data_IF_066673121223
#
_entry.id   IF_066673121223
#
_cell.length_a   1.000
_cell.length_b   1.000
_cell.length_c   1.000
_cell.angle_alpha   90.00
_cell.angle_beta   90.00
_cell.angle_gamma   90.00
#
_symmetry.space_group_name_H-M   'P 1'
#
loop_
_entity.id
_entity.type
_entity.pdbx_description
1 polymer ?
#
# COMPACT_ATOMS: atom_id res chain seq x y z
N UNK A 1 15.10 -21.73 14.54
CA UNK A 1 14.81 -20.41 14.29
C UNK A 1 15.00 -19.69 12.48
N UNK A 2 13.90 -18.81 12.99
CA UNK A 2 14.20 -17.37 11.54
C UNK A 2 15.90 -16.77 12.03
N UNK A 3 16.34 -16.46 10.98
CA UNK A 3 17.53 -15.85 10.96
C UNK A 3 17.06 -14.31 10.75
N UNK A 4 18.05 -13.07 11.50
CA UNK A 4 17.98 -11.64 11.60
C UNK A 4 17.70 -11.42 10.34
N UNK A 5 17.65 -11.19 9.28
CA UNK A 5 17.39 -10.89 8.07
C UNK A 5 15.91 -11.07 7.74
N UNK A 6 15.62 -12.77 7.91
CA UNK A 6 14.35 -12.99 7.73
C UNK A 6 13.18 -12.38 8.48
N UNK A 7 13.80 -12.49 9.91
CA UNK A 7 12.91 -11.30 11.21
C UNK A 7 12.87 -9.93 10.84
N UNK A 8 13.87 -9.23 9.99
CA UNK A 8 13.72 -7.93 9.53
C UNK A 8 12.89 -7.71 8.32
N UNK A 9 12.92 -8.21 7.36
CA UNK A 9 12.00 -8.36 6.68
C UNK A 9 10.61 -8.92 6.64
N UNK A 10 10.46 -9.35 7.77
CA UNK A 10 8.96 -9.42 8.29
C UNK A 10 8.31 -8.33 9.10
N UNK A 11 9.18 -7.90 9.80
CA UNK A 11 8.93 -7.04 10.60
C UNK A 11 8.56 -5.67 9.80
N UNK A 12 9.53 -5.08 8.74
CA UNK A 12 9.30 -4.63 7.77
C UNK A 12 7.93 -4.55 6.77
N UNK A 13 7.70 -5.58 6.93
CA UNK A 13 6.56 -5.91 5.51
C UNK A 13 5.46 -5.84 6.24
N UNK A 14 5.55 -6.36 7.54
CA UNK A 14 3.82 -6.14 8.36
C UNK A 14 3.48 -4.96 8.45
N UNK A 15 4.49 -3.91 8.71
CA UNK A 15 4.01 -2.35 8.57
C UNK A 15 3.48 -1.89 9.81
N UNK A 16 3.93 -2.92 11.23
CA UNK A 16 3.37 -3.24 12.32
C UNK A 16 1.73 -3.41 12.78
N UNK A 17 1.32 -4.00 11.29
CA UNK A 17 -0.02 -4.92 11.72
C UNK A 17 0.31 -6.55 11.87
N UNK A 18 -0.26 -6.51 13.34
CA UNK A 18 0.44 -7.76 14.02
C UNK A 18 -0.51 -8.91 13.44
N UNK A 19 -1.72 -8.60 12.60
CA UNK A 19 -2.50 -9.51 12.32
C UNK A 19 -1.76 -10.08 11.25
N UNK A 20 -1.55 -9.35 9.93
CA UNK A 20 -0.34 -9.31 8.93
C UNK A 20 0.67 -10.13 9.50
N UNK A 21 1.54 -9.98 10.33
CA UNK A 21 2.67 -10.39 10.64
C UNK A 21 2.10 -12.18 11.52
N UNK A 22 1.37 -12.36 12.02
CA UNK A 22 0.89 -13.50 12.41
C UNK A 22 0.60 -14.26 11.38
N UNK A 23 -0.57 -13.72 10.24
CA UNK A 23 -0.61 -14.81 9.16
C UNK A 23 0.21 -15.04 8.27
N UNK A 24 1.58 -13.96 8.03
CA UNK A 24 3.12 -14.61 7.78
C UNK A 24 3.51 -15.73 8.22
N UNK A 25 3.80 -15.64 9.98
CA UNK A 25 4.33 -16.51 10.42
C UNK A 25 3.63 -17.67 10.25
N UNK A 26 2.40 -17.67 10.68
CA UNK A 26 1.78 -19.10 10.48
C UNK A 26 2.05 -19.90 8.92
N UNK A 27 2.04 -19.00 7.63
CA UNK A 27 2.59 -19.57 6.68
C UNK A 27 3.90 -20.49 6.55
N UNK A 28 4.83 -19.20 7.13
CA UNK A 28 6.72 -20.10 7.25
C UNK A 28 6.67 -21.40 8.48
N UNK A 29 5.44 -21.44 9.06
CA UNK A 29 5.66 -22.55 10.07
C UNK A 29 5.36 -23.53 9.13
N UNK A 30 4.05 -23.63 8.46
CA UNK A 30 3.65 -24.46 7.69
C UNK A 30 4.69 -25.43 6.98
N UNK A 31 5.53 -24.03 6.00
CA UNK A 31 6.87 -24.89 5.50
C UNK A 31 7.74 -25.29 5.90
N UNK A 32 7.77 -24.81 7.13
CA UNK A 32 8.86 -25.05 7.75
C UNK A 32 8.76 -26.59 8.13
N UNK A 33 7.28 -26.83 8.26
CA UNK A 33 7.01 -29.01 8.65
C UNK A 33 7.39 -29.71 7.35
N UNK A 34 7.24 -28.94 6.18
CA UNK A 34 8.10 -29.66 4.85
C UNK A 34 9.50 -29.74 4.66
N UNK A 35 10.04 -28.70 4.94
CA UNK A 35 11.27 -27.93 4.92
C UNK A 35 12.22 -28.08 6.29
N UNK A 36 13.37 -28.60 6.48
CA UNK A 36 13.69 -28.40 7.55
C UNK A 36 14.95 -27.46 7.74
N UNK A 37 15.35 -25.91 6.84
CA UNK A 37 15.54 -24.81 7.25
C UNK A 37 14.72 -24.20 6.11
N UNK A 38 14.68 -22.84 6.67
CA UNK A 38 13.86 -21.44 5.69
C UNK A 38 15.35 -20.88 4.80
N UNK A 39 15.43 -20.98 3.74
CA UNK A 39 16.14 -19.93 2.91
C UNK A 39 15.59 -18.38 2.73
N UNK A 40 16.02 -16.88 2.71
CA UNK A 40 15.22 -15.88 2.73
C UNK A 40 15.13 -16.16 1.23
N UNK A 41 15.07 -16.94 0.35
CA UNK A 41 14.17 -16.80 -1.00
C UNK A 41 13.30 -17.62 -1.06
N UNK A 42 13.14 -18.84 -0.23
CA UNK A 42 11.72 -19.60 0.17
C UNK A 42 10.53 -18.43 1.19
N UNK A 43 11.20 -17.79 1.70
CA UNK A 43 10.38 -16.84 2.81
C UNK A 43 9.72 -15.83 1.57
N UNK A 44 11.01 -15.09 0.86
CA UNK A 44 10.27 -13.82 -0.36
C UNK A 44 9.64 -14.57 -1.32
N UNK A 45 9.29 -15.97 -1.82
CA UNK A 45 8.47 -16.72 -2.57
C UNK A 45 7.06 -17.02 -1.77
N UNK A 46 6.77 -16.95 -0.69
CA UNK A 46 6.08 -17.94 -0.27
C UNK A 46 5.06 -16.65 0.26
N UNK A 47 5.79 -15.49 0.61
CA UNK A 47 5.03 -14.19 1.62
C UNK A 47 4.84 -13.61 -0.23
N UNK A 48 3.75 -13.36 -0.85
CA UNK A 48 3.18 -12.60 -1.74
C UNK A 48 4.15 -11.05 -1.80
N UNK A 49 4.87 -11.17 -0.88
CA UNK A 49 5.04 -10.05 -0.05
C UNK A 49 6.08 -8.63 -0.84
N UNK A 50 6.62 -9.35 -2.16
CA UNK A 50 7.40 -9.13 -2.94
C UNK A 50 5.83 -7.95 -3.97
N UNK A 51 5.08 -8.77 -4.74
CA UNK A 51 3.50 -8.64 -5.67
C UNK A 51 3.34 -7.35 -3.95
N UNK A 52 2.96 -7.47 -2.97
CA UNK A 52 1.86 -6.61 -2.11
C UNK A 52 2.87 -4.89 -1.93
N UNK A 53 4.67 -5.68 -1.74
CA UNK A 53 5.26 -4.41 -1.49
C UNK A 53 5.29 -2.95 -2.73
N UNK A 54 4.95 -3.92 -4.16
CA UNK A 54 5.29 -2.83 -5.22
C UNK A 54 3.83 -2.06 -5.01
N UNK A 55 2.80 -2.90 -4.79
CA UNK A 55 1.52 -2.44 -4.50
C UNK A 55 1.19 -1.28 -3.80
N UNK A 56 1.80 -1.52 -2.93
CA UNK A 56 2.60 -0.53 -0.99
C UNK A 56 2.90 0.95 -1.80
N UNK A 57 4.20 0.75 -2.46
CA UNK A 57 4.99 1.68 -3.05
C UNK A 57 4.08 2.27 -4.03
N UNK A 58 3.49 1.52 -5.17
CA UNK A 58 2.37 2.41 -6.06
C UNK A 58 1.76 3.24 -5.27
N UNK A 59 0.68 2.85 -4.93
CA UNK A 59 -0.18 3.37 -3.67
C UNK A 59 0.17 4.90 -3.01
N UNK A 60 1.91 4.41 -2.38
CA UNK A 60 2.43 5.61 -2.08
C UNK A 60 2.98 6.86 -3.00
N UNK A 61 3.09 6.54 -3.94
CA UNK A 61 3.81 7.59 -5.09
C UNK A 61 2.62 8.11 -5.85
N UNK A 62 1.75 7.36 -6.06
CA UNK A 62 0.36 7.78 -6.44
C UNK A 62 -0.52 8.93 -5.54
N UNK A 63 -0.43 8.42 -4.74
CA UNK A 63 -0.72 9.81 -3.02
C UNK A 63 0.06 10.82 -3.21
N UNK A 64 1.38 10.50 -3.22
CA UNK A 64 2.38 11.72 -3.17
C UNK A 64 2.39 12.31 -4.94
N UNK A 65 1.62 12.28 -5.77
CA UNK A 65 1.90 12.57 -6.85
C UNK A 65 3.07 12.31 -7.85
N UNK A 66 3.81 11.55 -7.72
CA UNK A 66 5.16 11.17 -8.43
C UNK A 66 4.92 10.21 -9.19
N UNK A 67 5.15 10.84 -10.23
CA UNK A 67 4.37 10.28 -11.90
C UNK A 67 5.31 9.17 -12.28
N UNK A 68 6.82 9.83 -12.39
CA UNK A 68 7.69 9.37 -12.60
C UNK A 68 7.92 8.20 -11.81
N UNK A 69 8.14 7.65 -10.67
CA UNK A 69 7.97 6.63 -9.81
C UNK A 69 7.16 5.68 -9.82
N UNK A 70 5.56 6.09 -10.48
CA UNK A 70 4.07 5.48 -10.75
C UNK A 70 4.40 4.73 -11.88
N UNK A 71 4.98 5.65 -12.97
CA UNK A 71 5.19 4.54 -14.06
C UNK A 71 6.29 3.85 -14.11
N UNK A 72 7.52 4.12 -13.32
CA UNK A 72 8.56 2.82 -13.13
C UNK A 72 8.27 1.59 -12.56
N UNK A 73 6.99 1.52 -11.93
CA UNK A 73 6.80 0.65 -10.68
C UNK A 73 5.91 -0.21 -11.86
N UNK A 74 4.89 0.70 -12.48
CA UNK A 74 3.66 -0.05 -13.63
C UNK A 74 4.87 -0.52 -14.59
N UNK A 75 5.85 -0.35 -15.34
CA UNK A 75 6.41 -0.86 -16.08
C UNK A 75 7.26 -2.29 -15.61
N UNK A 76 7.55 -1.72 -14.16
CA UNK A 76 9.01 -3.04 -13.87
C UNK A 76 7.65 -4.41 -13.43
N UNK A 77 6.95 -4.45 -12.95
CA UNK A 77 5.86 -5.22 -12.67
C UNK A 77 4.81 -5.64 -13.21
N UNK A 78 4.61 -6.93 -12.93
CA UNK A 78 3.47 -7.43 -14.27
C UNK A 78 1.94 -7.69 -13.28
N UNK A 79 1.57 -6.84 -13.27
CA UNK A 79 0.10 -6.86 -11.95
C UNK A 79 -0.52 -8.12 -13.06
N UNK A 80 -1.07 -8.85 -12.20
CA UNK A 80 -2.24 -9.54 -12.82
C UNK A 80 -4.26 -9.23 -12.28
N UNK A 81 -4.99 -9.05 -12.97
CA UNK A 81 -6.31 -8.81 -12.29
C UNK A 81 -6.79 -8.75 -11.09
N UNK A 82 -6.21 -10.11 -10.19
CA UNK A 82 -6.10 -9.55 -8.73
C UNK A 82 -5.38 -8.52 -8.19
N UNK A 83 -4.00 -8.52 -8.45
CA UNK A 83 -3.25 -7.39 -8.19
C UNK A 83 -3.86 -6.42 -8.34
N UNK A 84 -4.40 -6.10 -9.26
CA UNK A 84 -5.56 -4.34 -9.82
C UNK A 84 -6.15 -4.33 -8.46
N UNK A 85 -7.30 -5.38 -8.19
CA UNK A 85 -8.21 -4.98 -7.02
C UNK A 85 -7.43 -5.00 -6.15
N UNK A 86 -6.21 -5.56 -5.65
CA UNK A 86 -5.37 -5.59 -4.45
C UNK A 86 -4.99 -3.87 -4.56
N UNK A 87 -4.46 -2.84 -5.65
CA UNK A 87 -4.03 -1.59 -6.05
C UNK A 87 -5.29 -0.88 -5.59
N UNK A 88 -6.29 -1.48 -6.09
CA UNK A 88 -7.64 -0.25 -5.88
C UNK A 88 -7.72 -0.22 -4.24
N UNK A 89 -8.34 -1.38 -3.91
CA UNK A 89 -8.36 -1.31 -2.36
C UNK A 89 -7.55 -0.58 -1.07
N UNK A 90 -6.36 -0.55 -2.15
CA UNK A 90 -5.22 0.04 -0.77
C UNK A 90 -4.80 1.29 -1.28
N UNK A 91 -5.46 1.83 -2.32
CA UNK A 91 -5.60 2.98 -2.60
C UNK A 91 -6.63 3.66 -1.94
N UNK A 92 -7.65 3.07 -2.42
CA UNK A 92 -8.41 3.27 -1.61
C UNK A 92 -8.86 3.35 0.39
N UNK A 93 -8.15 2.92 0.87
CA UNK A 93 -7.53 2.54 2.29
C UNK A 93 -6.77 3.98 2.80
N UNK A 94 -5.83 4.20 1.78
CA UNK A 94 -4.95 4.50 2.08
C UNK A 94 -5.63 6.14 1.93
N UNK A 95 -6.35 6.67 0.90
CA UNK A 95 -7.06 8.03 0.73
C UNK A 95 -8.22 8.14 1.38
N UNK A 96 -8.61 6.99 2.63
CA UNK A 96 -9.33 7.52 3.57
C UNK A 96 -8.46 8.29 4.69
N UNK A 97 -7.77 7.36 5.01
CA UNK A 97 -6.51 7.67 6.02
C UNK A 97 -6.37 8.69 5.57
N UNK A 98 -6.07 9.55 4.55
CA UNK A 98 -5.48 10.60 4.30
C UNK A 98 -6.66 11.59 3.84
N UNK A 99 -7.11 11.35 3.81
CA UNK A 99 -8.97 12.31 4.39
C UNK A 99 -9.23 12.89 5.62
N UNK A 100 -9.31 11.49 6.54
CA UNK A 100 -8.96 11.89 7.96
C UNK A 100 -7.86 13.02 8.39
N UNK A 101 -6.82 12.79 8.21
CA UNK A 101 -5.46 13.25 8.35
C UNK A 101 -5.54 14.92 8.08
N UNK A 102 -6.11 14.91 6.27
CA UNK A 102 -6.70 16.00 6.06
C UNK A 102 -7.38 17.05 7.01
N UNK A 103 -8.64 16.61 7.10
CA UNK A 103 -9.59 17.28 7.81
C UNK A 103 -9.35 17.60 9.34
N UNK A 104 -8.55 16.53 9.93
CA UNK A 104 -7.43 17.37 10.94
C UNK A 104 -6.59 18.56 10.98
N UNK A 105 -6.11 18.61 9.70
CA UNK A 105 -5.11 19.76 9.20
C UNK A 105 -5.94 20.67 9.26
N UNK A 106 -6.91 20.52 8.10
CA UNK A 106 -7.69 21.56 8.32
C UNK A 106 -8.45 22.38 9.25
N UNK A 107 -8.42 21.48 10.80
CA UNK A 107 -9.23 21.94 12.00
C UNK A 107 -8.17 22.70 12.88
N UNK A 108 -6.39 22.13 12.57
CA UNK A 108 -5.52 22.36 13.50
C UNK A 108 -4.69 22.90 12.81
N UNK A 109 -4.76 23.07 11.90
CA UNK A 109 -3.58 24.00 11.08
C UNK A 109 -1.64 23.89 11.34
N UNK A 110 -1.43 22.63 12.05
CA UNK A 110 -0.22 22.33 12.66
C UNK A 110 -0.45 20.65 11.53
N UNK A 111 0.14 20.42 10.95
CA UNK A 111 0.58 19.18 9.94
C UNK A 111 1.25 18.27 10.80
N UNK A 112 2.23 18.27 11.26
CA UNK A 112 3.61 17.73 11.97
C UNK A 112 2.68 17.41 13.62
N UNK A 113 1.84 18.11 13.96
CA UNK A 113 1.55 18.04 15.04
C UNK A 113 0.61 16.70 14.76
N UNK A 114 -0.56 16.95 14.20
CA UNK A 114 -1.97 15.83 13.49
C UNK A 114 -0.95 15.00 12.78
N UNK A 115 -0.13 14.67 12.01
CA UNK A 115 0.72 13.41 11.72
C UNK A 115 1.13 12.83 13.62
N UNK A 116 1.82 13.44 14.27
CA UNK A 116 2.60 12.70 15.15
C UNK A 116 1.11 12.81 16.22
N UNK A 117 0.28 12.98 16.77
CA UNK A 117 -1.04 12.23 17.04
C UNK A 117 -1.67 11.65 16.70
N UNK A 118 -1.98 11.21 15.52
CA UNK A 118 -2.99 10.47 14.21
C UNK A 118 -3.13 8.88 15.02
N UNK A 119 -4.43 8.70 15.13
CA UNK A 119 -4.72 7.36 15.73
C UNK A 119 -5.25 6.31 14.57
N UNK A 120 -4.58 5.30 14.37
CA UNK A 120 -3.22 4.35 14.65
C UNK A 120 -2.14 5.25 14.21
N UNK A 121 -1.10 5.26 15.78
CA UNK A 121 -0.22 5.83 15.20
C UNK A 121 0.69 5.05 13.78
N UNK A 122 1.10 6.52 13.04
CA UNK A 122 1.90 6.46 11.85
C UNK A 122 3.44 6.11 12.08
N UNK A 123 3.54 4.88 11.02
CA UNK A 123 4.96 4.60 11.47
C UNK A 123 6.13 5.54 10.74
N UNK A 124 6.98 5.37 11.68
CA UNK A 124 8.17 6.58 11.76
C UNK A 124 8.22 6.41 10.28
N UNK A 125 8.85 6.04 9.59
CA UNK A 125 9.04 5.53 8.19
C UNK A 125 8.26 5.99 7.19
N UNK A 126 7.08 6.39 7.37
CA UNK A 126 5.97 6.82 6.46
C UNK A 126 5.56 8.40 6.80
N UNK A 127 6.06 8.70 7.93
CA UNK A 127 5.83 10.26 8.25
C UNK A 127 5.96 11.32 6.89
N UNK A 128 6.92 11.26 6.52
CA UNK A 128 7.64 12.06 5.48
C UNK A 128 6.79 11.60 3.99
N UNK A 129 6.69 10.57 3.60
CA UNK A 129 5.45 10.52 2.55
C UNK A 129 3.95 10.62 2.78
N UNK A 130 3.92 10.72 4.03
CA UNK A 130 1.88 11.07 3.85
C UNK A 130 2.07 12.66 4.36
N UNK A 131 2.88 12.90 5.18
CA UNK A 131 3.27 14.82 4.99
C UNK A 131 3.35 14.97 3.37
N UNK A 132 4.04 14.29 2.63
CA UNK A 132 3.95 14.84 1.28
C UNK A 132 2.71 14.82 0.48
N UNK A 133 1.66 13.58 0.76
CA UNK A 133 0.60 13.38 0.13
C UNK A 133 -0.92 14.23 0.78
N UNK A 134 -0.02 14.70 2.35
CA UNK A 134 -1.30 15.61 3.15
C UNK A 134 -1.14 17.21 2.24
N UNK A 135 -0.27 17.08 1.99
CA UNK A 135 0.42 19.24 1.20
C UNK A 135 -0.08 18.65 -0.12
N UNK A 136 0.00 17.75 -0.92
CA UNK A 136 -0.18 17.45 -2.69
C UNK A 136 -2.07 17.76 -2.72
N UNK A 137 -2.82 17.16 -1.42
CA UNK A 137 -4.28 16.74 -1.95
C UNK A 137 -5.20 18.42 -0.92
N UNK A 138 -6.25 18.00 -1.60
CA UNK A 138 -7.17 19.62 -0.46
C UNK A 138 -8.27 18.09 -0.45
N UNK A 139 -8.90 18.15 1.34
CA UNK A 139 -10.00 17.62 1.46
C UNK A 139 -10.76 17.07 0.37
N UNK A 140 -11.43 18.04 -0.26
CA UNK A 140 -11.92 17.78 -1.51
C UNK A 140 -11.95 16.92 -2.77
N UNK A 141 -10.09 17.53 -3.18
CA UNK A 141 -9.71 16.29 -4.18
C UNK A 141 -9.56 15.00 -3.53
N UNK A 142 -9.72 15.07 -1.97
CA UNK A 142 -9.09 13.66 -1.40
C UNK A 142 -10.75 12.74 -1.85
N UNK A 143 -11.57 13.59 -1.24
CA UNK A 143 -13.08 13.02 -1.42
C UNK A 143 -13.61 13.06 -2.98
N UNK A 144 -13.48 13.53 -3.70
CA UNK A 144 -13.31 12.97 -5.13
C UNK A 144 -12.59 12.53 -5.93
N UNK A 145 -11.52 11.70 -5.32
CA UNK A 145 -11.10 10.25 -5.49
C UNK A 145 -11.01 9.04 -5.21
N UNK A 146 -12.16 9.47 -3.65
CA UNK A 146 -12.59 8.31 -2.95
C UNK A 146 -13.93 7.82 -4.30
N UNK A 147 -14.77 8.75 -4.72
CA UNK A 147 -15.46 8.48 -5.59
C UNK A 147 -15.05 7.92 -6.74
N UNK A 148 -14.17 8.50 -7.36
CA UNK A 148 -13.74 7.89 -8.83
C UNK A 148 -12.50 6.29 -8.27
N UNK A 149 -12.40 6.43 -7.49
CA UNK A 149 -11.65 4.77 -6.85
C UNK A 149 -13.28 3.72 -6.89
N UNK A 150 -13.78 4.05 -6.05
CA UNK A 150 -15.56 3.10 -6.44
C UNK A 150 -15.54 3.04 -7.65
N UNK A 151 -15.81 3.86 -8.53
CA UNK A 151 -16.10 3.47 -9.23
C UNK A 151 -15.34 3.01 -10.94
N UNK A 152 -13.93 2.89 -10.02
CA UNK A 152 -12.90 2.32 -11.18
C UNK A 152 -12.82 0.92 -10.33
N UNK A 153 -13.31 0.72 -9.44
CA UNK A 153 -13.46 -0.64 -8.68
C UNK A 153 -14.59 -1.79 -9.32
N UNK A 154 -15.65 -0.67 -9.87
CA UNK A 154 -16.71 -1.03 -10.05
C UNK A 154 -16.51 -1.53 -11.99
N UNK A 155 -16.12 -0.60 -12.60
CA UNK A 155 -15.55 -0.90 -13.77
C UNK A 155 -14.36 -2.00 -13.80
N UNK A 156 -14.11 -2.37 -13.31
CA UNK A 156 -12.85 -3.29 -12.78
C UNK A 156 -13.19 -4.84 -13.13
N UNK A 157 -14.14 -4.97 -12.24
CA UNK A 157 -14.75 -6.30 -11.69
C UNK A 157 -15.96 -6.63 -13.00
N UNK A 158 -16.39 -5.41 -13.51
CA UNK A 158 -17.04 -5.91 -14.62
C UNK A 158 -16.61 -5.81 -15.92
N UNK A 159 -14.98 -5.91 -16.00
CA UNK A 159 -14.12 -6.08 -16.83
C UNK A 159 -13.14 -6.54 -16.87
N UNK A 160 -12.55 -7.42 -16.31
CA UNK A 160 -11.42 -8.57 -15.36
C UNK A 160 -10.09 -8.29 -16.63
N UNK A 161 -10.42 -8.36 -17.82
CA UNK A 161 -9.56 -8.80 -19.22
C UNK A 161 -9.18 -7.63 -19.70
N UNK A 162 -9.38 -6.35 -19.12
CA UNK A 162 -8.83 -4.91 -19.35
C UNK A 162 -8.16 -4.11 -17.66
N UNK A 163 -8.31 -4.97 -16.80
CA UNK A 163 -8.54 -4.33 -15.45
C UNK A 163 -7.11 -3.75 -15.12
N UNK A 164 -6.09 -4.19 -16.10
CA UNK A 164 -5.07 -3.71 -15.81
C UNK A 164 -4.57 -1.96 -16.49
N UNK A 165 -5.28 -2.21 -17.75
CA UNK A 165 -5.60 -0.97 -18.44
C UNK A 165 -5.94 0.49 -18.23
N UNK A 166 -7.26 0.12 -17.14
CA UNK A 166 -7.74 0.61 -16.37
C UNK A 166 -7.00 1.45 -15.38
N UNK A 167 -6.58 0.41 -14.64
CA UNK A 167 -5.53 0.48 -13.08
C UNK A 167 -4.48 1.56 -13.70
N UNK A 168 -3.87 1.33 -14.98
CA UNK A 168 -2.75 1.99 -15.38
C UNK A 168 -3.25 3.56 -15.70
N UNK A 169 -4.17 4.02 -16.41
CA UNK A 169 -4.85 4.70 -16.33
C UNK A 169 -5.36 5.44 -15.63
N UNK A 170 -5.91 5.36 -14.42
CA UNK A 170 -6.24 5.30 -13.47
C UNK A 170 -4.99 6.36 -12.20
N UNK A 171 -4.08 5.71 -12.86
CA UNK A 171 -2.82 6.16 -11.26
C UNK A 171 -1.92 6.98 -12.11
N UNK A 172 -1.99 7.05 -13.39
CA UNK A 172 -1.35 8.06 -14.24
C UNK A 172 -1.77 9.29 -14.52
N UNK A 173 -3.21 9.54 -14.45
CA UNK A 173 -3.56 10.84 -14.42
C UNK A 173 -4.41 11.02 -13.09
N UNK A 174 -3.40 12.07 -12.86
CA UNK A 174 -4.18 13.24 -11.29
C UNK A 174 -5.51 13.88 -11.46
#
# INVERSE_FOLDING_TARGET
NLSQEIKNILIERSKGDRINLKNELIKLKNLSISKNKLSTEDVLKLSNLAENYSVFELSDNYLAKNSKKVSNILNENNYSSEDCILIIRTILNKSKRLLKIRTEIDNNSNIDQVISNFKPPIFWKEKDIIKKQAQSWSTDQVKEIIFKINDLEALVKKNTSNSMLFVSNFVSNY
#
